data_IF_864173805320
#
_entry.id   IF_864173805320
#
_cell.length_a   1.000
_cell.length_b   1.000
_cell.length_c   1.000
_cell.angle_alpha   90.00
_cell.angle_beta   90.00
_cell.angle_gamma   90.00
#
_symmetry.space_group_name_H-M   'P 1'
#
loop_
_entity.id
_entity.type
_entity.pdbx_description
1 polymer ?
#
# COMPACT_ATOMS: atom_id res chain seq x y z
N UNK A 1 24.40 21.03 58.79
CA UNK A 1 24.14 20.43 59.89
C UNK A 1 22.68 20.68 60.17
N UNK A 2 21.89 19.88 60.69
CA UNK A 2 20.32 19.95 60.25
C UNK A 2 19.70 19.21 58.94
N UNK A 3 19.21 18.23 59.16
CA UNK A 3 18.73 16.98 59.84
C UNK A 3 17.00 17.30 59.64
N UNK A 4 16.88 15.73 59.56
CA UNK A 4 14.69 15.67 59.53
C UNK A 4 14.77 14.92 57.79
N UNK A 5 13.81 13.77 57.18
CA UNK A 5 13.83 12.87 57.87
C UNK A 5 12.15 12.70 57.52
N UNK A 6 11.95 11.27 56.68
CA UNK A 6 11.34 10.17 55.96
C UNK A 6 9.80 10.83 55.70
N UNK A 7 9.22 10.60 54.34
CA UNK A 7 8.50 9.12 54.25
C UNK A 7 8.06 9.57 52.67
N UNK A 8 8.04 8.03 52.42
CA UNK A 8 7.02 7.40 51.06
C UNK A 8 6.56 6.34 51.38
N UNK A 9 5.13 6.05 50.69
CA UNK A 9 4.85 6.42 49.28
C UNK A 9 3.55 6.63 49.20
N UNK A 10 3.44 7.62 48.18
CA UNK A 10 1.26 6.77 47.59
C UNK A 10 1.09 7.08 46.61
N UNK A 11 1.25 5.98 45.31
CA UNK A 11 0.80 6.07 44.09
C UNK A 11 -0.43 6.16 43.82
N UNK A 12 -1.35 7.02 42.43
CA UNK A 12 -2.07 6.79 42.10
C UNK A 12 -2.13 7.74 40.53
N UNK A 13 -2.08 7.21 39.27
CA UNK A 13 -2.38 8.17 38.10
C UNK A 13 -3.62 7.71 38.36
N UNK A 14 -3.57 9.43 36.75
CA UNK A 14 -4.75 9.71 36.52
C UNK A 14 -5.02 10.92 35.90
N UNK A 15 -4.62 10.92 34.96
CA UNK A 15 -4.61 11.91 33.68
C UNK A 15 -6.36 12.25 32.79
N UNK A 16 -7.30 13.22 33.41
CA UNK A 16 -7.13 14.30 32.41
C UNK A 16 -7.79 14.39 31.19
N UNK A 17 -8.76 15.05 31.24
CA UNK A 17 -9.65 15.94 30.29
C UNK A 17 -9.89 15.46 29.17
N UNK A 18 -10.71 15.71 28.19
CA UNK A 18 -11.61 16.44 28.54
C UNK A 18 -12.43 16.82 26.95
N UNK A 19 -14.08 16.68 27.02
CA UNK A 19 -15.24 17.29 26.15
C UNK A 19 -14.77 17.73 24.77
N UNK A 20 -15.80 16.75 24.34
CA UNK A 20 -16.55 17.65 22.74
C UNK A 20 -18.00 16.44 22.89
N UNK A 21 -19.08 17.32 23.82
CA UNK A 21 -20.62 16.93 23.96
C UNK A 21 -21.12 17.59 23.13
N UNK A 22 -22.10 17.44 21.76
CA UNK A 22 -23.18 18.49 21.16
C UNK A 22 -23.79 17.27 20.14
N UNK A 23 -24.11 16.00 19.45
CA UNK A 23 -24.71 15.61 18.51
C UNK A 23 -25.62 14.78 19.13
N UNK A 24 -25.58 13.76 19.63
CA UNK A 24 -25.70 12.67 20.32
C UNK A 24 -27.19 12.12 20.57
N UNK A 25 -27.99 13.54 20.66
CA UNK A 25 -29.39 13.58 21.31
C UNK A 25 -30.52 13.20 20.56
N UNK A 26 -30.31 13.17 18.93
CA UNK A 26 -31.16 13.70 18.09
C UNK A 26 -31.81 12.01 17.26
N UNK A 27 -31.00 11.18 17.22
CA UNK A 27 -31.14 9.93 17.01
C UNK A 27 -31.44 8.71 17.64
N UNK A 28 -31.75 8.40 19.10
CA UNK A 28 -32.10 7.52 19.52
C UNK A 28 -33.70 7.53 19.78
N UNK A 29 -34.43 8.55 19.66
CA UNK A 29 -35.48 8.51 19.65
C UNK A 29 -36.65 7.66 18.22
N UNK A 30 -35.85 8.11 17.56
CA UNK A 30 -36.75 7.37 15.60
C UNK A 30 -36.69 5.83 16.17
N UNK A 31 -35.62 5.47 16.91
CA UNK A 31 -35.45 3.44 16.86
C UNK A 31 -36.61 2.79 17.70
N UNK A 32 -36.88 3.87 18.46
CA UNK A 32 -38.18 2.48 19.54
C UNK A 32 -39.70 2.87 18.78
N UNK A 33 -40.21 3.67 18.09
CA UNK A 33 -41.33 2.95 17.41
C UNK A 33 -41.71 2.49 16.00
N UNK A 34 -40.72 1.60 16.12
CA UNK A 34 -40.88 1.17 14.50
C UNK A 34 -41.39 -0.09 14.97
N UNK A 35 -42.62 -1.08 14.42
CA UNK A 35 -43.39 -2.21 14.63
C UNK A 35 -42.22 -3.45 14.14
N UNK A 36 -42.46 -4.50 14.74
CA UNK A 36 -41.24 -5.17 14.38
C UNK A 36 -41.60 -5.91 12.82
N UNK A 37 -41.06 -5.69 11.54
CA UNK A 37 -41.85 -5.94 10.48
C UNK A 37 -40.83 -7.85 10.87
N UNK A 38 -42.24 -8.88 10.61
CA UNK A 38 -41.64 -10.47 9.95
C UNK A 38 -40.74 -10.21 8.93
N UNK A 39 -39.86 -10.15 9.17
CA UNK A 39 -38.95 -10.67 7.70
C UNK A 39 -38.94 -11.76 7.63
N UNK A 40 -39.67 -12.38 6.95
CA UNK A 40 -39.22 -14.15 6.17
C UNK A 40 -37.74 -14.03 5.46
N UNK A 41 -37.35 -14.76 6.20
CA UNK A 41 -36.14 -15.81 5.91
C UNK A 41 -36.12 -15.64 4.56
N UNK A 42 -35.42 -14.71 3.59
CA UNK A 42 -34.86 -14.83 2.51
C UNK A 42 -33.90 -16.17 2.53
N UNK A 43 -33.67 -16.88 1.77
CA UNK A 43 -32.83 -17.86 1.11
C UNK A 43 -32.39 -16.89 0.83
N UNK A 44 -30.80 -17.06 1.33
CA UNK A 44 -29.53 -16.45 0.84
C UNK A 44 -29.43 -17.45 -0.57
N UNK A 45 -29.74 -17.75 -1.34
CA UNK A 45 -28.46 -18.08 -2.50
C UNK A 45 -27.25 -18.10 -2.34
N UNK A 46 -26.57 -18.66 -1.60
CA UNK A 46 -25.26 -18.50 -1.42
C UNK A 46 -24.78 -18.92 -3.18
N UNK A 47 -24.25 -17.93 -4.04
CA UNK A 47 -23.99 -18.15 -5.04
C UNK A 47 -22.10 -19.15 -4.40
N UNK A 48 -22.33 -20.42 -3.97
CA UNK A 48 -21.39 -21.18 -4.28
C UNK A 48 -20.34 -20.52 -5.30
N UNK A 49 -19.14 -19.75 -5.01
CA UNK A 49 -17.92 -19.41 -5.23
C UNK A 49 -17.51 -20.93 -5.34
N UNK A 50 -16.90 -21.27 -6.46
CA UNK A 50 -16.25 -23.09 -6.41
C UNK A 50 -15.18 -22.93 -5.75
N UNK A 51 -14.63 -24.00 -5.56
CA UNK A 51 -13.25 -23.94 -5.07
C UNK A 51 -12.40 -23.55 -5.92
N UNK A 52 -12.40 -23.64 -7.19
CA UNK A 52 -11.36 -22.88 -8.13
C UNK A 52 -11.46 -21.83 -8.31
N UNK A 53 -12.39 -20.78 -7.79
CA UNK A 53 -12.10 -20.01 -7.53
C UNK A 53 -11.94 -19.34 -6.36
N UNK A 54 -11.70 -20.04 -5.43
CA UNK A 54 -10.89 -19.26 -3.92
C UNK A 54 -9.50 -19.82 -4.38
N UNK A 55 -9.48 -20.82 -4.55
CA UNK A 55 -7.68 -21.58 -5.38
C UNK A 55 -7.28 -19.94 -5.77
N UNK A 56 -7.90 -19.62 -6.85
CA UNK A 56 -7.32 -18.92 -7.65
C UNK A 56 -7.56 -17.17 -6.49
N UNK A 57 -7.98 -16.74 -6.14
CA UNK A 57 -7.75 -15.82 -5.09
C UNK A 57 -6.90 -15.88 -4.33
N UNK A 58 -6.59 -17.39 -3.71
CA UNK A 58 -5.64 -17.35 -2.63
C UNK A 58 -4.31 -17.57 -3.19
N UNK A 59 -4.34 -17.62 -4.85
CA UNK A 59 -2.95 -17.35 -5.16
C UNK A 59 -2.22 -16.25 -5.05
N UNK A 60 -2.51 -15.16 -4.98
CA UNK A 60 -2.10 -14.02 -4.73
C UNK A 60 -1.80 -13.58 -2.90
N UNK A 61 -2.35 -14.26 -2.07
CA UNK A 61 -2.50 -13.77 -0.67
C UNK A 61 -1.56 -14.30 -0.18
N UNK A 62 -0.79 -14.08 0.86
CA UNK A 62 -0.07 -14.22 2.06
C UNK A 62 -0.20 -15.75 2.32
N UNK A 63 1.03 -16.73 2.61
CA UNK A 63 0.83 -18.30 2.77
C UNK A 63 0.26 -18.09 4.40
N UNK A 64 0.01 -17.24 5.21
CA UNK A 64 -0.49 -17.52 6.91
C UNK A 64 -2.18 -17.28 6.13
N UNK A 65 -2.59 -16.29 5.88
CA UNK A 65 -3.92 -15.95 5.76
C UNK A 65 -4.81 -17.58 4.44
N UNK A 66 -3.76 -18.09 3.61
CA UNK A 66 -4.16 -19.16 2.98
C UNK A 66 -4.12 -20.45 3.75
N UNK A 67 -3.27 -20.47 4.91
CA UNK A 67 -3.46 -21.96 5.34
C UNK A 67 -4.22 -21.54 6.67
N UNK A 68 -5.09 -20.41 6.92
CA UNK A 68 -6.06 -20.28 7.45
C UNK A 68 -7.55 -20.77 7.17
N UNK A 69 -7.70 -20.55 5.99
CA UNK A 69 -8.98 -20.67 4.91
C UNK A 69 -8.49 -21.92 4.39
N UNK A 70 -7.91 -22.86 3.89
CA UNK A 70 -7.51 -23.89 3.65
C UNK A 70 -7.56 -25.21 4.77
N UNK A 71 -7.60 -23.99 6.14
CA UNK A 71 -7.54 -25.04 6.99
C UNK A 71 -8.91 -25.01 7.72
N UNK A 72 -9.50 -24.43 8.07
CA UNK A 72 -11.09 -24.24 8.09
C UNK A 72 -12.01 -24.73 6.77
N UNK A 73 -11.59 -25.07 5.76
CA UNK A 73 -12.11 -26.06 4.51
C UNK A 73 -11.95 -27.55 4.53
N UNK A 74 -10.58 -28.10 4.95
CA UNK A 74 -10.43 -29.55 5.85
C UNK A 74 -11.23 -29.71 7.00
N UNK A 75 -11.20 -28.73 7.84
CA UNK A 75 -12.06 -28.84 9.09
C UNK A 75 -14.03 -29.29 8.47
N UNK A 76 -13.88 -28.40 7.86
CA UNK A 76 -15.99 -28.92 6.84
C UNK A 76 -15.92 -30.15 6.55
N UNK A 77 -14.65 -30.16 6.09
CA UNK A 77 -14.91 -31.48 4.74
C UNK A 77 -14.44 -33.29 5.68
N UNK A 78 -13.85 -32.77 7.01
CA UNK A 78 -13.18 -33.82 7.69
C UNK A 78 -14.90 -34.05 9.00
N UNK A 79 -15.81 -32.80 9.44
CA UNK A 79 -16.73 -33.13 10.01
C UNK A 79 -17.73 -33.51 9.32
N UNK A 80 -18.05 -33.14 7.86
CA UNK A 80 -18.85 -34.02 6.86
C UNK A 80 -18.74 -35.34 7.25
N UNK A 81 -17.32 -36.03 6.50
CA UNK A 81 -17.38 -37.09 6.84
C UNK A 81 -17.49 -37.86 8.03
N UNK A 82 -17.29 -37.43 8.92
CA UNK A 82 -17.22 -37.90 10.55
C UNK A 82 -18.83 -38.28 10.65
N UNK A 83 -19.82 -37.07 10.60
CA UNK A 83 -21.42 -36.97 10.50
C UNK A 83 -21.73 -38.41 9.26
N UNK A 84 -21.26 -38.12 8.16
CA UNK A 84 -21.93 -39.86 7.42
C UNK A 84 -21.16 -40.79 7.82
N UNK A 85 -19.81 -41.13 8.36
CA UNK A 85 -19.77 -42.19 9.08
C UNK A 85 -20.75 -42.11 10.47
N UNK A 86 -21.01 -41.34 11.27
CA UNK A 86 -22.29 -41.89 12.50
C UNK A 86 -23.38 -42.29 11.92
N UNK A 87 -24.03 -41.05 10.89
CA UNK A 87 -24.92 -41.33 10.59
C UNK A 87 -25.64 -42.79 9.84
N UNK A 88 -24.22 -43.17 9.09
CA UNK A 88 -24.25 -44.76 8.60
C UNK A 88 -24.30 -45.80 9.99
N UNK A 89 -23.32 -45.50 10.69
CA UNK A 89 -23.42 -46.55 12.00
C UNK A 89 -24.89 -46.77 12.49
N UNK A 90 -26.06 -45.01 12.91
CA UNK A 90 -26.62 -45.27 13.69
C UNK A 90 -27.71 -46.06 12.69
N UNK A 91 -27.71 -45.57 11.60
CA UNK A 91 -28.43 -46.02 10.31
C UNK A 91 -28.56 -47.88 10.49
N UNK A 92 -27.31 -48.31 10.41
CA UNK A 92 -26.90 -49.88 10.89
C UNK A 92 -27.40 -50.21 12.13
N UNK A 93 -27.21 -49.64 13.30
CA UNK A 93 -27.70 -50.29 14.53
C UNK A 93 -28.85 -50.01 14.94
N UNK A 94 -29.70 -49.11 13.79
CA UNK A 94 -31.32 -48.93 13.74
C UNK A 94 -31.63 -50.50 13.29
N UNK A 95 -31.24 -51.05 12.28
CA UNK A 95 -31.69 -52.28 11.27
C UNK A 95 -31.36 -53.46 12.25
N UNK A 96 -30.32 -53.20 13.00
CA UNK A 96 -30.20 -54.50 13.52
C UNK A 96 -31.50 -54.97 14.87
N UNK A 97 -32.48 -56.35 14.97
CA UNK A 97 -33.44 -56.07 15.41
C UNK A 97 -32.87 -57.15 16.51
N UNK A 98 -33.15 -56.65 17.71
CA UNK A 98 -32.33 -57.42 18.82
C UNK A 98 -33.95 -58.08 19.25
N UNK A 99 -33.99 -59.93 20.14
CA UNK A 99 -35.12 -60.27 20.49
C UNK A 99 -34.85 -60.29 22.01
N UNK A 100 -34.09 -59.69 22.58
CA UNK A 100 -33.89 -59.83 24.29
C UNK A 100 -33.93 -58.57 25.12
N UNK A 101 -34.82 -58.31 25.38
CA UNK A 101 -35.55 -56.98 26.32
C UNK A 101 -33.92 -56.42 26.76
N UNK A 102 -32.79 -57.29 27.61
CA UNK A 102 -31.55 -56.30 27.84
C UNK A 102 -30.95 -55.66 26.97
N UNK A 103 -30.68 -56.44 26.05
CA UNK A 103 -30.44 -55.99 24.49
C UNK A 103 -30.89 -54.81 23.75
N UNK A 104 -31.70 -55.04 23.96
CA UNK A 104 -33.01 -53.85 23.25
C UNK A 104 -32.67 -52.52 24.04
N UNK A 105 -32.67 -52.25 25.64
CA UNK A 105 -32.34 -51.04 26.58
C UNK A 105 -31.01 -50.85 26.26
N UNK A 106 -29.90 -51.93 26.15
CA UNK A 106 -28.30 -51.40 25.70
C UNK A 106 -28.59 -50.73 24.27
N UNK A 107 -28.96 -50.82 23.25
CA UNK A 107 -29.64 -50.58 22.09
C UNK A 107 -30.04 -49.46 22.13
N UNK A 108 -31.07 -49.38 22.91
CA UNK A 108 -31.61 -47.79 23.08
C UNK A 108 -30.84 -46.72 23.16
N UNK A 109 -30.17 -46.94 24.47
CA UNK A 109 -29.16 -46.01 24.81
C UNK A 109 -27.65 -45.63 24.28
N UNK A 110 -27.53 -46.37 23.03
CA UNK A 110 -26.38 -46.66 22.31
C UNK A 110 -26.97 -45.34 21.68
N UNK A 111 -28.31 -45.25 20.79
CA UNK A 111 -29.25 -44.98 20.26
C UNK A 111 -29.00 -43.76 20.63
N UNK A 112 -29.72 -43.31 21.48
CA UNK A 112 -29.97 -41.77 22.53
C UNK A 112 -28.48 -41.28 22.61
N UNK A 113 -27.08 -42.06 22.29
CA UNK A 113 -26.19 -41.58 23.01
C UNK A 113 -25.47 -40.80 20.99
N UNK A 114 -25.52 -41.65 20.16
CA UNK A 114 -25.27 -41.55 18.75
C UNK A 114 -25.65 -40.28 18.33
N UNK A 115 -27.09 -40.20 18.67
CA UNK A 115 -28.34 -39.31 18.30
C UNK A 115 -27.20 -37.75 18.93
N UNK A 116 -27.10 -37.80 20.09
CA UNK A 116 -26.22 -36.70 20.73
C UNK A 116 -24.77 -36.29 20.17
N UNK A 117 -24.54 -37.17 19.65
CA UNK A 117 -23.29 -37.33 19.13
C UNK A 117 -23.03 -36.53 17.75
N UNK A 118 -24.16 -37.02 16.81
CA UNK A 118 -25.16 -36.61 15.70
C UNK A 118 -25.46 -34.52 15.57
N UNK A 119 -26.07 -34.69 16.77
CA UNK A 119 -26.52 -33.23 16.94
C UNK A 119 -25.42 -32.25 17.29
N UNK A 120 -24.18 -32.73 17.99
CA UNK A 120 -23.06 -32.20 18.40
C UNK A 120 -22.50 -31.92 17.15
N UNK A 121 -22.09 -33.08 16.15
CA UNK A 121 -21.14 -32.55 15.28
C UNK A 121 -21.75 -31.94 14.27
N UNK A 122 -22.91 -31.60 13.97
CA UNK A 122 -23.83 -31.19 13.21
C UNK A 122 -23.84 -29.59 14.06
N UNK A 123 -23.57 -28.89 14.79
CA UNK A 123 -23.58 -27.71 15.43
C UNK A 123 -21.87 -27.58 15.41
N UNK A 124 -20.99 -28.54 15.48
CA UNK A 124 -19.81 -28.14 14.60
C UNK A 124 -19.71 -27.74 13.84
N UNK A 125 -20.27 -28.44 13.12
CA UNK A 125 -20.38 -28.14 11.44
C UNK A 125 -20.62 -27.01 10.93
N UNK A 126 -21.75 -26.29 11.42
CA UNK A 126 -22.26 -25.26 11.12
C UNK A 126 -21.45 -24.32 11.57
N UNK A 127 -21.04 -24.19 12.80
CA UNK A 127 -19.81 -23.27 13.35
C UNK A 127 -18.76 -23.32 12.42
N UNK A 128 -18.11 -24.43 11.78
CA UNK A 128 -17.35 -24.10 11.05
C UNK A 128 -17.62 -23.50 9.61
N UNK A 129 -18.60 -23.98 9.12
CA UNK A 129 -19.17 -23.18 7.95
C UNK A 129 -19.66 -21.46 8.30
N UNK A 130 -19.85 -21.56 9.18
CA UNK A 130 -19.61 -20.19 9.28
C UNK A 130 -18.42 -19.39 9.85
N UNK A 131 -17.39 -20.33 10.44
CA UNK A 131 -15.74 -19.01 9.88
C UNK A 131 -15.15 -18.95 9.10
N UNK A 132 -15.83 -20.25 8.08
CA UNK A 132 -15.56 -20.69 6.78
C UNK A 132 -15.63 -19.26 5.89
N UNK A 133 -17.27 -18.99 5.59
CA UNK A 133 -17.90 -17.72 4.95
C UNK A 133 -16.97 -16.55 5.47
N UNK A 134 -17.21 -16.32 6.87
CA UNK A 134 -16.70 -14.72 8.18
C UNK A 134 -15.14 -15.11 7.06
N UNK A 135 -14.12 -16.16 6.96
CA UNK A 135 -12.96 -15.44 6.65
C UNK A 135 -13.12 -15.47 5.11
N UNK A 136 -13.85 -16.06 4.08
CA UNK A 136 -14.03 -15.35 2.61
C UNK A 136 -14.61 -13.89 2.50
N UNK A 137 -14.86 -13.46 3.50
CA UNK A 137 -15.78 -11.98 3.04
C UNK A 137 -14.87 -11.74 3.49
N UNK A 138 -14.08 -11.77 4.67
CA UNK A 138 -12.85 -10.91 5.15
C UNK A 138 -11.74 -10.62 3.70
N UNK A 139 -11.42 -11.84 3.44
CA UNK A 139 -10.31 -12.19 2.25
C UNK A 139 -11.25 -11.00 0.97
N UNK A 140 -12.29 -11.17 0.77
CA UNK A 140 -12.77 -10.18 -0.18
C UNK A 140 -12.89 -8.88 0.21
N UNK A 141 -12.88 -8.36 1.21
CA UNK A 141 -12.39 -7.18 1.68
C UNK A 141 -11.51 -6.55 1.67
N UNK A 142 -10.20 -7.46 1.97
CA UNK A 142 -8.59 -6.77 2.05
C UNK A 142 -8.14 -6.78 0.70
N UNK A 143 -8.60 -7.68 -0.31
CA UNK A 143 -8.70 -8.28 -1.78
C UNK A 143 -8.67 -6.38 -2.08
N UNK A 144 -10.20 -5.86 -2.06
CA UNK A 144 -10.47 -5.06 -2.44
C UNK A 144 -10.15 -3.21 -1.97
N UNK A 145 -9.35 -3.81 -0.95
CA UNK A 145 -8.60 -2.54 -0.43
C UNK A 145 -7.50 -2.59 -0.61
N UNK A 146 -6.39 -3.61 -1.13
CA UNK A 146 -5.25 -3.97 -1.52
C UNK A 146 -5.19 -3.08 -3.22
N UNK A 147 -6.46 -3.64 -3.86
CA UNK A 147 -6.73 -3.03 -5.10
C UNK A 147 -6.53 -1.78 -5.13
N UNK A 148 -7.65 -0.90 -4.23
CA UNK A 148 -7.61 0.86 -4.05
C UNK A 148 -6.26 1.20 -3.16
N UNK A 149 -5.03 0.71 -2.75
CA UNK A 149 -4.14 1.11 -2.57
C UNK A 149 -2.93 1.30 -3.50
N UNK A 150 -3.51 -0.28 -4.51
CA UNK A 150 -2.28 -0.08 -6.07
C UNK A 150 -2.87 0.74 -6.77
N UNK A 151 -4.00 1.58 -7.01
CA UNK A 151 -4.70 2.71 -7.61
C UNK A 151 -4.49 3.88 -7.20
N UNK A 152 -4.20 3.93 -5.90
CA UNK A 152 -3.65 5.09 -5.19
C UNK A 152 -1.85 5.53 -5.41
N UNK A 153 -1.48 4.25 -5.41
CA UNK A 153 0.08 4.16 -5.54
C UNK A 153 0.56 4.49 -6.52
N UNK A 154 -0.23 3.98 -7.54
CA UNK A 154 0.05 4.54 -9.14
C UNK A 154 -0.24 6.06 -9.46
N UNK A 155 -1.34 6.10 -8.77
CA UNK A 155 -1.86 7.73 -8.84
C UNK A 155 -0.62 8.91 -8.59
N UNK A 156 -0.24 8.46 -7.53
CA UNK A 156 1.27 9.20 -6.95
C UNK A 156 2.05 9.08 -7.24
N UNK A 157 2.96 7.96 -8.18
CA UNK A 157 3.67 7.32 -9.01
C UNK A 157 3.60 8.55 -10.47
N UNK A 158 2.34 8.61 -10.81
CA UNK A 158 2.10 9.59 -11.90
C UNK A 158 2.19 10.94 -11.43
N UNK A 159 1.75 11.40 -10.55
CA UNK A 159 1.69 13.04 -10.04
C UNK A 159 3.36 13.15 -9.90
N UNK A 160 4.22 12.20 -9.17
CA UNK A 160 5.36 12.27 -8.95
C UNK A 160 6.33 12.74 -9.74
N UNK A 161 5.88 11.85 -11.01
CA UNK A 161 6.92 12.02 -12.37
C UNK A 161 6.11 13.27 -12.99
N UNK A 162 5.55 13.84 -13.17
CA UNK A 162 4.76 14.70 -13.39
C UNK A 162 5.59 16.00 -12.96
N UNK A 163 5.30 16.09 -11.29
CA UNK A 163 5.85 16.87 -10.58
C UNK A 163 7.69 17.00 -10.71
N UNK A 164 8.44 16.00 -10.76
CA UNK A 164 9.91 15.74 -11.04
C UNK A 164 10.20 16.31 -12.79
N UNK A 165 9.17 15.99 -13.55
CA UNK A 165 9.59 16.38 -14.84
C UNK A 165 9.15 18.14 -14.86
N UNK A 166 8.55 18.71 -14.53
CA UNK A 166 8.03 20.46 -14.05
C UNK A 166 9.21 21.04 -13.34
N UNK A 167 9.83 20.28 -12.09
CA UNK A 167 10.91 20.94 -11.43
C UNK A 167 12.35 20.93 -12.34
N UNK A 168 12.18 20.16 -13.02
CA UNK A 168 13.63 20.04 -13.73
C UNK A 168 13.71 20.82 -14.99
N UNK A 169 12.06 20.83 -15.44
CA UNK A 169 12.11 21.98 -16.78
C UNK A 169 12.01 23.24 -16.16
N UNK A 170 11.59 23.75 -14.60
CA UNK A 170 11.45 25.19 -13.70
C UNK A 170 12.91 25.25 -14.26
N UNK A 171 13.75 24.27 -13.10
CA UNK A 171 14.79 24.84 -12.92
C UNK A 171 15.85 24.88 -14.35
N UNK A 172 15.80 24.19 -15.04
CA UNK A 172 16.52 24.98 -16.26
C UNK A 172 16.24 26.06 -17.01
N UNK A 173 14.82 26.36 -17.34
CA UNK A 173 14.07 27.61 -17.03
C UNK A 173 14.92 28.52 -16.25
N UNK A 174 15.20 28.76 -15.05
CA UNK A 174 16.35 29.56 -13.98
C UNK A 174 17.41 29.69 -14.12
N UNK A 175 18.17 28.30 -14.90
CA UNK A 175 19.13 28.27 -15.77
C UNK A 175 19.85 29.41 -16.49
N UNK A 176 18.83 29.04 -17.37
CA UNK A 176 19.48 29.85 -18.55
C UNK A 176 19.04 31.11 -18.89
N UNK A 177 17.70 31.48 -17.75
CA UNK A 177 17.77 33.40 -17.32
C UNK A 177 18.62 33.67 -16.31
N UNK A 178 19.20 32.95 -15.41
CA UNK A 178 20.62 33.09 -14.74
C UNK A 178 21.53 33.25 -15.75
N UNK A 179 21.51 32.19 -16.98
CA UNK A 179 22.83 32.31 -18.08
C UNK A 179 22.78 33.57 -18.69
N UNK A 180 21.67 33.84 -18.82
CA UNK A 180 21.33 35.55 -19.57
C UNK A 180 21.89 36.65 -18.99
N UNK A 181 21.63 36.37 -17.62
CA UNK A 181 21.48 37.60 -16.83
C UNK A 181 23.00 37.83 -16.42
N UNK A 182 23.85 36.84 -16.60
CA UNK A 182 25.26 36.63 -16.77
C UNK A 182 26.15 37.19 -17.47
N UNK A 183 25.89 36.60 -19.00
CA UNK A 183 26.21 36.63 -19.72
C UNK A 183 26.17 37.97 -20.62
N UNK A 184 25.14 38.20 -20.48
CA UNK A 184 24.53 39.69 -21.63
C UNK A 184 24.88 40.83 -20.72
N UNK A 185 25.51 41.44 -21.29
CA UNK A 185 26.09 43.01 -20.83
C UNK A 185 25.17 43.49 -21.28
N UNK A 186 25.44 44.47 -20.37
CA UNK A 186 23.86 46.13 -20.42
C UNK A 186 24.46 46.75 -21.61
N UNK A 187 23.31 47.19 -22.27
CA UNK A 187 23.22 47.48 -24.05
C UNK A 187 22.10 47.95 -24.01
N UNK A 188 21.46 48.12 -25.14
CA UNK A 188 19.75 48.53 -25.94
C UNK A 188 19.16 47.20 -25.93
N UNK A 189 18.10 47.34 -25.80
CA UNK A 189 16.90 46.52 -26.10
C UNK A 189 17.50 45.25 -27.25
N UNK A 190 17.86 46.07 -28.20
CA UNK A 190 17.72 45.22 -29.47
C UNK A 190 19.71 44.06 -29.19
N UNK A 191 20.39 44.85 -28.68
CA UNK A 191 21.47 44.20 -28.37
C UNK A 191 20.95 42.95 -27.23
N UNK A 192 20.31 43.00 -26.07
CA UNK A 192 20.23 42.26 -25.34
C UNK A 192 18.90 40.90 -25.97
N UNK A 193 17.97 41.02 -26.83
CA UNK A 193 17.56 40.29 -27.48
C UNK A 193 18.39 39.23 -28.28
N UNK A 194 19.23 39.65 -29.11
CA UNK A 194 20.33 39.11 -29.78
C UNK A 194 21.68 38.33 -29.26
N UNK A 195 21.94 38.74 -27.76
CA UNK A 195 22.31 38.27 -26.73
C UNK A 195 21.64 36.86 -26.51
N UNK A 196 20.29 37.22 -26.00
CA UNK A 196 19.16 35.95 -25.35
C UNK A 196 19.36 34.93 -26.28
N UNK A 197 19.06 35.29 -27.70
CA UNK A 197 18.93 34.11 -28.78
C UNK A 197 20.41 33.53 -28.77
N UNK A 198 21.49 34.08 -28.66
CA UNK A 198 22.74 33.29 -28.81
C UNK A 198 23.04 32.58 -27.40
N UNK A 199 22.72 32.84 -26.59
CA UNK A 199 22.93 32.24 -25.20
C UNK A 199 21.72 31.29 -25.27
N UNK A 200 20.41 31.41 -25.88
CA UNK A 200 19.78 29.85 -26.25
C UNK A 200 19.93 29.39 -27.11
N UNK A 201 20.82 29.20 -28.08
CA UNK A 201 21.44 28.27 -29.01
C UNK A 201 22.70 28.00 -28.50
N UNK A 202 23.58 28.73 -27.60
CA UNK A 202 24.50 28.11 -26.86
C UNK A 202 23.98 26.52 -25.99
N UNK A 203 23.04 27.15 -25.17
CA UNK A 203 22.55 26.25 -24.02
C UNK A 203 21.36 25.28 -24.70
N UNK A 204 21.67 25.04 -26.52
CA UNK A 204 20.87 23.73 -27.16
C UNK A 204 20.49 22.41 -26.69
N UNK A 205 20.04 21.91 -26.81
CA UNK A 205 18.88 20.51 -27.13
C UNK A 205 20.25 19.61 -25.96
N UNK A 206 21.54 19.47 -26.37
CA UNK A 206 22.65 19.02 -26.20
C UNK A 206 22.92 19.48 -24.39
N UNK A 207 23.04 20.54 -24.04
CA UNK A 207 23.71 20.93 -23.05
C UNK A 207 21.78 20.73 -22.16
N UNK A 208 20.93 20.78 -22.39
CA UNK A 208 19.76 20.77 -21.43
C UNK A 208 19.51 19.25 -21.39
N UNK A 209 20.02 18.52 -22.00
CA UNK A 209 19.94 17.01 -21.94
C UNK A 209 20.99 16.44 -20.90
N UNK A 210 22.20 16.63 -20.77
CA UNK A 210 23.04 16.95 -19.89
C UNK A 210 22.87 17.28 -18.47
N UNK A 211 22.16 18.88 -18.35
CA UNK A 211 21.85 19.52 -17.46
C UNK A 211 20.70 18.05 -16.70
N UNK A 212 19.45 18.07 -17.08
CA UNK A 212 18.20 17.33 -17.29
C UNK A 212 18.75 16.09 -16.18
N UNK A 213 19.86 15.07 -16.88
CA UNK A 213 20.82 13.98 -16.46
C UNK A 213 20.94 14.41 -15.06
N UNK A 214 22.04 15.36 -14.77
CA UNK A 214 22.58 15.74 -13.80
C UNK A 214 21.60 16.35 -12.31
N UNK A 215 20.36 16.84 -12.84
CA UNK A 215 19.63 17.13 -11.83
C UNK A 215 18.45 15.76 -11.84
N UNK A 216 18.36 15.44 -12.65
CA UNK A 216 17.27 13.76 -12.56
C UNK A 216 18.07 12.55 -11.35
N UNK A 217 19.46 12.38 -11.40
CA UNK A 217 20.21 11.70 -10.49
C UNK A 217 20.32 11.94 -9.84
N UNK A 218 20.09 13.59 -9.16
CA UNK A 218 20.64 13.95 -7.64
C UNK A 218 21.64 14.26 -7.85
N UNK A 219 22.74 14.52 -8.66
CA UNK A 219 24.15 14.59 -8.43
C UNK A 219 24.35 15.84 -7.84
N UNK A 220 24.00 16.72 -9.07
CA UNK A 220 24.61 17.96 -8.83
C UNK A 220 23.87 18.95 -9.59
N UNK A 221 23.71 19.88 -9.27
CA UNK A 221 22.81 20.77 -10.34
C UNK A 221 24.11 21.79 -11.41
N UNK A 222 24.12 21.75 -12.41
CA UNK A 222 25.40 22.14 -13.32
C UNK A 222 25.25 24.00 -13.21
N UNK A 223 26.55 24.60 -13.22
CA UNK A 223 26.83 25.70 -12.47
C UNK A 223 27.21 26.41 -13.66
N UNK A 224 26.84 27.77 -14.32
CA UNK A 224 27.40 28.37 -15.26
C UNK A 224 29.10 29.20 -14.44
N UNK A 225 30.15 29.20 -14.94
CA UNK A 225 31.19 30.32 -14.44
C UNK A 225 31.87 30.68 -15.70
N UNK A 226 32.51 32.26 -15.60
CA UNK A 226 33.35 32.88 -16.04
C UNK A 226 34.88 32.33 -15.95
N UNK A 227 35.64 32.23 -16.75
CA UNK A 227 36.90 31.44 -16.22
C UNK A 227 37.92 32.71 -15.60
N UNK A 228 38.87 32.66 -15.35
CA UNK A 228 39.86 33.60 -14.69
C UNK A 228 40.65 33.25 -15.90
N UNK A 229 41.65 34.48 -15.94
CA UNK A 229 42.94 34.37 -16.76
C UNK A 229 43.92 32.81 -16.78
N UNK A 230 44.59 31.92 -17.68
CA UNK A 230 44.90 31.05 -17.04
C UNK A 230 44.69 30.08 -16.35
N UNK A 231 43.46 30.19 -16.10
CA UNK A 231 42.27 28.75 -15.73
C UNK A 231 42.35 27.54 -16.43
N UNK A 232 42.48 26.23 -15.81
CA UNK A 232 42.28 25.09 -16.31
C UNK A 232 40.51 24.85 -16.23
N UNK A 233 40.54 24.29 -17.47
CA UNK A 233 38.76 23.83 -17.20
C UNK A 233 38.81 22.59 -16.32
N UNK A 234 38.07 22.77 -15.30
CA UNK A 234 37.50 21.68 -14.49
C UNK A 234 37.27 20.55 -15.28
N UNK A 235 37.17 19.35 -15.07
CA UNK A 235 36.67 17.68 -14.98
C UNK A 235 35.14 18.16 -15.11
N UNK A 236 34.77 17.39 -16.29
CA UNK A 236 33.24 17.93 -16.70
C UNK A 236 32.50 18.61 -16.74
N UNK A 237 33.65 20.03 -17.17
CA UNK A 237 32.93 21.27 -17.86
C UNK A 237 33.42 21.20 -18.96
N UNK A 238 32.23 21.98 -19.98
CA UNK A 238 32.28 22.50 -21.01
C UNK A 238 32.17 23.96 -21.72
N UNK A 239 32.91 24.17 -22.49
CA UNK A 239 33.36 25.55 -22.90
C UNK A 239 31.58 26.14 -23.43
N UNK A 240 31.41 27.08 -23.22
CA UNK A 240 29.72 27.41 -24.53
C UNK A 240 30.80 28.11 -25.76
N UNK A 241 30.10 27.87 -26.74
CA UNK A 241 30.48 28.68 -27.76
C UNK A 241 30.64 29.84 -28.01
N UNK A 242 31.68 31.00 -28.16
CA UNK A 242 31.76 32.09 -27.99
C UNK A 242 31.96 32.62 -29.21
N UNK A 243 30.91 32.27 -30.30
CA UNK A 243 30.63 32.49 -31.89
C UNK A 243 30.04 33.59 -32.15
N UNK A 244 29.71 34.56 -31.17
CA UNK A 244 28.85 36.34 -30.67
C UNK A 244 29.86 36.76 -30.17
N UNK A 245 29.78 38.00 -30.49
CA UNK A 245 30.71 39.40 -30.17
C UNK A 245 29.70 40.00 -28.86
N UNK A 246 28.77 39.59 -28.87
CA UNK A 246 27.72 39.80 -27.60
C UNK A 246 27.65 39.60 -26.13
N UNK A 247 28.94 38.50 -25.97
CA UNK A 247 29.26 37.63 -24.87
C UNK A 247 30.32 37.87 -24.37
N UNK A 248 30.42 38.15 -22.98
CA UNK A 248 31.75 37.93 -22.37
C UNK A 248 32.45 36.80 -22.85
N UNK A 249 33.84 36.81 -23.41
CA UNK A 249 34.61 35.46 -24.12
C UNK A 249 34.93 34.98 -22.34
N UNK A 250 34.95 33.61 -22.77
CA UNK A 250 35.41 32.13 -21.17
C UNK A 250 34.05 31.72 -20.70
N UNK A 251 33.30 31.65 -21.12
CA UNK A 251 32.06 30.78 -20.49
C UNK A 251 32.00 29.56 -20.58
N UNK A 252 32.48 29.16 -19.23
CA UNK A 252 32.04 27.10 -19.38
C UNK A 252 30.87 27.06 -18.43
N UNK A 253 29.99 25.96 -18.37
CA UNK A 253 29.42 24.89 -17.89
C UNK A 253 30.37 23.64 -16.72
N UNK A 254 30.03 23.71 -15.65
CA UNK A 254 30.43 22.65 -14.63
C UNK A 254 29.54 21.66 -14.55
N UNK A 255 29.26 20.29 -15.40
CA UNK A 255 27.95 18.96 -15.05
C UNK A 255 28.52 18.13 -13.98
N UNK A 256 27.86 17.85 -13.75
CA UNK A 256 27.96 16.36 -12.41
C UNK A 256 29.14 15.39 -13.13
N UNK A 257 29.59 14.12 -12.53
CA UNK A 257 30.23 13.28 -13.11
C UNK A 257 29.75 12.33 -13.16
N UNK A 258 29.72 11.95 -14.78
CA UNK A 258 28.83 10.26 -15.21
C UNK A 258 29.02 9.22 -14.19
N UNK A 259 30.28 8.98 -13.73
CA UNK A 259 31.24 7.96 -12.87
C UNK A 259 30.54 7.78 -11.47
N UNK A 260 29.78 8.81 -10.85
CA UNK A 260 29.38 8.41 -10.00
C UNK A 260 27.79 8.02 -9.67
N UNK A 261 27.65 6.85 -9.10
CA UNK A 261 26.81 6.29 -8.94
C UNK A 261 25.55 7.39 -8.95
N UNK A 262 24.15 7.10 -9.57
CA UNK A 262 22.81 7.54 -9.47
C UNK A 262 22.43 8.05 -7.61
N UNK A 263 22.03 8.88 -7.26
CA UNK A 263 21.55 8.93 -6.45
C UNK A 263 20.02 8.18 -6.35
N UNK A 264 20.06 7.62 -5.62
CA UNK A 264 18.60 6.66 -5.61
C UNK A 264 17.78 7.47 -5.78
N UNK A 265 17.50 6.75 -6.83
CA UNK A 265 16.05 7.85 -8.55
C UNK A 265 14.90 7.00 -8.01
N UNK A 266 14.26 7.72 -8.56
CA UNK A 266 12.41 6.98 -8.24
C UNK A 266 11.83 5.64 -8.75
N UNK A 267 12.78 5.35 -9.88
CA UNK A 267 12.49 4.11 -10.82
C UNK A 267 13.63 3.22 -10.50
N UNK A 268 14.57 3.46 -9.71
CA UNK A 268 15.96 2.77 -8.94
C UNK A 268 14.72 1.86 -7.84
N UNK A 269 14.33 2.84 -6.46
CA UNK A 269 13.21 2.25 -5.40
C UNK A 269 12.01 1.74 -6.17
N UNK A 270 11.75 1.85 -7.51
CA UNK A 270 10.49 0.91 -8.12
C UNK A 270 11.20 -0.24 -8.63
N UNK A 271 12.33 -0.32 -9.08
CA UNK A 271 12.62 -1.52 -9.33
C UNK A 271 12.89 -2.59 -8.37
N UNK A 272 14.01 -2.03 -6.92
CA UNK A 272 13.89 -2.87 -6.26
C UNK A 272 12.63 -3.56 -5.21
N UNK A 273 11.75 -2.23 -5.41
CA UNK A 273 10.16 -2.94 -4.85
C UNK A 273 9.34 -3.95 -5.97
N UNK A 274 9.99 -3.98 -6.82
CA UNK A 274 9.23 -5.36 -7.79
C UNK A 274 10.25 -6.49 -7.96
N UNK A 275 11.38 -6.27 -7.68
CA UNK A 275 12.22 -7.21 -7.23
C UNK A 275 12.13 -8.10 -5.72
N UNK A 276 11.83 -7.50 -5.18
CA UNK A 276 11.54 -7.69 -3.71
C UNK A 276 10.18 -8.89 -3.60
#
# INVERSE_FOLDING_TARGET
>A
MAGFGNSAPLALAGLAIGVVSGVVIGYAIHAFTAEPQVVEKEKIVQQELSDEELLAMCEEISPDERSRLMGAQRRVEDLEALLAEKEAALAELKSATEADESRRRAAAKQWKQMEAEIEQLKAERDAAIAEREELREELKQTLKELDRQIVRAETFKKKAKKYKRESTENSWLAFVNGAKVEICDKGSRKRHEKCHEAVDAALGPSVREKYATCVNTYQATPVLKQAEKGEELPAFAEWLPDDNKFTRKGWYIIFCDPTLPEGQTLDDLDRELLEQ
#
